data_IF_134362403702
#
_entry.id   IF_134362403702
#
_cell.length_a   1.000
_cell.length_b   1.000
_cell.length_c   1.000
_cell.angle_alpha   90.00
_cell.angle_beta   90.00
_cell.angle_gamma   90.00
#
_symmetry.space_group_name_H-M   'P 1'
#
loop_
_entity.id
_entity.type
_entity.pdbx_description
1 polymer ?
#
# COMPACT_ATOMS: atom_id res chain seq x y z
N UNK A 1 -3.41 2.86 -3.99
CA UNK A 1 -3.33 3.40 -3.00
C UNK A 1 -3.72 2.41 -1.67
N UNK A 2 -3.98 2.65 -0.60
CA UNK A 2 -4.42 1.23 0.74
C UNK A 2 -5.49 1.44 0.36
N UNK A 3 -5.95 0.48 -0.10
CA UNK A 3 -7.58 0.09 -0.16
C UNK A 3 -8.21 -0.36 0.69
N UNK A 4 -7.19 -1.79 1.52
CA UNK A 4 -7.20 -2.39 3.12
C UNK A 4 -6.36 -2.79 3.64
N UNK A 5 -6.09 -3.48 4.48
CA UNK A 5 -5.15 -3.84 5.22
C UNK A 5 -4.64 -5.28 4.28
N UNK A 6 -5.82 -6.30 4.11
CA UNK A 6 -5.55 -7.49 3.68
C UNK A 6 -5.04 -7.40 2.19
N UNK A 7 -5.49 -6.52 1.67
CA UNK A 7 -5.16 -6.44 0.19
C UNK A 7 -3.46 -5.85 0.22
N UNK A 8 -3.19 -5.20 1.53
CA UNK A 8 -2.03 -4.75 1.35
C UNK A 8 -0.66 -5.66 1.90
N UNK A 9 -0.86 -6.19 2.82
CA UNK A 9 -0.45 -7.48 3.19
C UNK A 9 -0.09 -8.49 2.30
N UNK A 10 -1.22 -8.99 1.62
CA UNK A 10 -1.45 -9.90 0.38
C UNK A 10 -0.21 -9.11 -0.84
N UNK A 11 -0.63 -7.89 -0.95
CA UNK A 11 0.61 -7.51 -1.86
C UNK A 11 1.56 -7.88 -1.83
N UNK A 12 2.04 -6.94 -0.91
CA UNK A 12 3.53 -6.46 -0.29
C UNK A 12 4.31 -7.89 0.33
N UNK A 13 3.54 -9.48 0.67
CA UNK A 13 4.03 -10.72 0.81
C UNK A 13 4.31 -11.16 -0.83
N UNK A 14 3.56 -11.35 -1.57
CA UNK A 14 3.97 -11.93 -2.81
C UNK A 14 4.86 -10.82 -3.65
N UNK A 15 5.05 -9.99 -3.68
CA UNK A 15 6.24 -9.34 -4.27
C UNK A 15 7.29 -9.17 -3.35
N UNK A 16 7.29 -9.15 -2.40
CA UNK A 16 8.48 -9.73 -1.66
C UNK A 16 8.86 -10.94 -1.80
N UNK A 17 8.41 -11.97 -1.80
CA UNK A 17 8.43 -13.44 -2.14
C UNK A 17 9.08 -13.81 -3.55
N UNK A 18 9.42 -12.59 -4.58
CA UNK A 18 9.57 -12.62 -6.28
C UNK A 18 11.03 -11.92 -5.91
N UNK A 19 10.63 -10.67 -5.36
CA UNK A 19 12.39 -10.19 -5.05
C UNK A 19 13.09 -10.85 -4.45
N UNK A 20 13.29 -11.87 -3.19
CA UNK A 20 13.76 -12.40 -2.50
C UNK A 20 14.42 -13.51 -3.29
N UNK A 21 13.13 -14.14 -3.92
CA UNK A 21 13.90 -15.32 -4.94
C UNK A 21 15.03 -14.99 -6.36
N UNK A 22 14.91 -13.23 -6.60
CA UNK A 22 15.91 -12.91 -7.75
C UNK A 22 16.84 -11.92 -6.83
N UNK A 23 16.55 -12.10 -5.45
CA UNK A 23 18.09 -11.47 -4.62
C UNK A 23 18.51 -9.48 -4.91
N UNK A 24 16.69 -9.33 -5.16
CA UNK A 24 16.71 -7.85 -5.21
C UNK A 24 15.66 -7.31 -3.94
N UNK A 25 16.59 -5.74 -3.74
CA UNK A 25 16.11 -4.99 -2.19
C UNK A 25 15.31 -4.62 -2.86
N UNK A 26 13.81 -5.33 -1.72
CA UNK A 26 12.65 -4.23 -2.23
C UNK A 26 11.87 -3.67 -1.40
N UNK A 27 11.44 -2.45 -1.61
CA UNK A 27 10.54 -1.35 -0.32
C UNK A 27 8.93 -2.06 -1.43
N UNK A 28 8.04 -2.00 -0.08
CA UNK A 28 6.91 -1.99 -0.46
C UNK A 28 6.09 -0.60 -0.27
N UNK A 29 5.52 -0.01 -1.05
CA UNK A 29 5.51 1.28 -1.39
C UNK A 29 3.15 1.62 -1.44
N UNK A 30 2.66 2.08 -0.97
CA UNK A 30 1.35 2.73 -1.45
C UNK A 30 1.53 4.22 -0.44
N UNK A 31 0.67 4.79 -1.56
CA UNK A 31 -0.32 5.97 -0.76
C UNK A 31 -1.19 5.32 -0.13
N UNK A 32 -1.17 6.28 1.26
CA UNK A 32 -2.74 6.40 1.82
C UNK A 32 -3.54 7.03 1.53
N UNK A 33 -3.34 8.38 0.82
CA UNK A 33 -4.22 9.30 0.50
C UNK A 33 -3.66 9.88 -1.40
N UNK A 34 -4.58 9.77 -2.33
CA UNK A 34 -4.48 10.01 -3.53
C UNK A 34 -5.47 12.32 -3.15
N UNK A 35 -4.58 12.78 -3.15
CA UNK A 35 -4.99 14.32 -3.00
C UNK A 35 -5.40 14.76 -4.47
N UNK A 36 -4.71 14.62 -5.07
CA UNK A 36 -4.48 15.15 -6.61
C UNK A 36 -5.69 14.41 -7.58
N UNK A 37 -7.06 14.21 -7.52
CA UNK A 37 -7.83 12.94 -8.00
C UNK A 37 -8.65 14.00 -8.86
N UNK A 38 -8.64 13.83 -10.45
CA UNK A 38 -9.41 14.86 -11.02
C UNK A 38 -10.88 14.73 -10.90
N UNK A 39 -11.43 13.48 -10.49
CA UNK A 39 -13.16 13.34 -10.32
C UNK A 39 -13.23 13.79 -8.61
N UNK A 40 -13.58 14.53 -8.01
CA UNK A 40 -13.90 15.19 -6.86
C UNK A 40 -14.82 13.14 -5.69
N UNK A 41 -15.43 12.73 -6.30
CA UNK A 41 -15.92 11.39 -6.10
C UNK A 41 -15.05 10.03 -6.00
N UNK A 42 -13.99 10.07 -6.87
CA UNK A 42 -13.32 9.22 -6.63
C UNK A 42 -12.89 8.71 -5.09
N UNK A 43 -12.78 7.64 -4.36
CA UNK A 43 -11.71 7.18 -3.38
C UNK A 43 -10.73 7.89 -3.18
N UNK A 44 -10.18 8.64 -2.38
CA UNK A 44 -9.08 9.04 -1.92
C UNK A 44 -8.13 7.93 -1.05
N UNK A 45 -8.52 7.07 -0.39
CA UNK A 45 -7.89 6.15 0.56
C UNK A 45 -8.71 6.42 1.93
N UNK A 46 -7.21 6.16 2.75
CA UNK A 46 -7.80 6.11 4.14
C UNK A 46 -7.07 7.33 4.67
N UNK A 47 -7.46 7.63 5.83
CA UNK A 47 -6.67 8.49 6.93
C UNK A 47 -5.08 8.18 7.13
N UNK A 48 -4.57 8.74 7.40
CA UNK A 48 -3.18 9.01 7.47
C UNK A 48 -2.99 7.40 9.18
N UNK A 49 -3.68 7.99 10.13
CA UNK A 49 -3.57 7.35 11.17
C UNK A 49 -3.60 5.65 11.20
N UNK A 50 -4.59 5.48 10.22
CA UNK A 50 -5.23 4.17 10.13
C UNK A 50 -4.06 3.17 9.07
N UNK A 51 -3.41 4.00 8.07
CA UNK A 51 -2.74 3.76 7.07
C UNK A 51 -1.31 3.78 8.08
N UNK A 52 -0.89 4.46 9.04
CA UNK A 52 0.78 4.00 9.77
C UNK A 52 0.13 2.56 10.28
N UNK A 53 -0.83 1.90 11.09
CA UNK A 53 -1.28 1.21 11.40
C UNK A 53 -0.96 -0.28 10.91
N UNK A 54 -1.12 0.25 9.33
CA UNK A 54 -0.80 -1.12 8.71
C UNK A 54 0.56 -0.98 7.71
N UNK A 55 1.30 0.05 7.70
CA UNK A 55 1.90 -0.28 7.55
C UNK A 55 3.30 -0.31 8.34
N UNK A 56 2.87 -0.63 10.04
CA UNK A 56 3.90 -0.71 11.20
C UNK A 56 3.49 -2.53 11.32
N UNK A 57 2.73 -3.46 10.39
CA UNK A 57 2.85 -4.36 10.65
C UNK A 57 3.86 -4.96 9.36
#
# INVERSE_FOLDING_TARGET
VIENESHSLFMAEKISKICDKLKINFVYKSSFDKANRSNIESSRGLDIKEAIKIFKK
#
